data_IF_479580245856
#
_entry.id   IF_479580245856
#
_cell.length_a   1.000
_cell.length_b   1.000
_cell.length_c   1.000
_cell.angle_alpha   90.00
_cell.angle_beta   90.00
_cell.angle_gamma   90.00
#
_symmetry.space_group_name_H-M   'P 1'
#
loop_
_entity.id
_entity.type
_entity.pdbx_description
1 polymer ?
#
# COMPACT_ATOMS: atom_id res chain seq x y z
N UNK A 1 10.12 -59.09 19.18
CA UNK A 1 9.86 -58.73 20.56
C UNK A 1 8.28 -59.76 21.25
N UNK A 2 8.67 -59.13 22.09
CA UNK A 2 7.74 -59.81 23.33
C UNK A 2 6.51 -58.66 23.64
N UNK A 3 5.06 -59.57 23.55
CA UNK A 3 3.69 -58.92 24.03
C UNK A 3 3.84 -58.44 25.68
N UNK A 4 4.24 -57.29 26.73
CA UNK A 4 4.11 -57.13 27.69
C UNK A 4 2.12 -57.80 27.74
N UNK A 5 2.63 -58.20 29.45
CA UNK A 5 1.29 -58.59 30.32
C UNK A 5 0.91 -57.75 30.94
N UNK A 6 -0.39 -56.88 30.42
CA UNK A 6 -1.04 -55.76 30.80
C UNK A 6 -2.17 -56.00 32.60
N UNK A 7 -1.74 -54.80 32.86
CA UNK A 7 -2.86 -55.74 33.97
C UNK A 7 -4.27 -55.00 34.14
N UNK A 8 -4.70 -54.29 32.78
CA UNK A 8 -5.89 -54.45 32.40
C UNK A 8 -6.00 -53.41 30.67
N UNK A 9 -7.00 -53.65 30.31
CA UNK A 9 -6.97 -53.42 28.21
C UNK A 9 -6.41 -54.22 27.61
N UNK A 10 -6.80 -54.38 26.74
CA UNK A 10 -5.54 -54.77 25.53
C UNK A 10 -4.32 -54.47 25.24
N UNK A 11 -3.07 -55.40 25.26
CA UNK A 11 -1.68 -55.04 25.11
C UNK A 11 -2.09 -53.89 23.84
N UNK A 12 -1.21 -53.20 23.74
CA UNK A 12 -0.63 -51.83 22.58
C UNK A 12 0.90 -52.33 22.19
N UNK A 13 1.25 -52.35 20.93
CA UNK A 13 2.76 -51.93 20.55
C UNK A 13 3.28 -51.42 19.41
N UNK A 14 3.92 -50.79 19.61
CA UNK A 14 4.28 -49.43 18.87
C UNK A 14 5.75 -50.32 18.19
N UNK A 15 5.73 -50.00 17.08
CA UNK A 15 7.16 -51.01 16.42
C UNK A 15 7.40 -49.46 15.26
N UNK A 16 8.86 -49.18 15.57
CA UNK A 16 9.25 -48.35 14.77
C UNK A 16 10.20 -48.76 14.05
N UNK A 17 9.42 -48.66 12.60
CA UNK A 17 9.83 -49.28 11.36
C UNK A 17 10.99 -48.52 10.75
N UNK A 18 11.66 -47.52 11.12
CA UNK A 18 12.84 -46.51 10.60
C UNK A 18 12.82 -46.13 9.12
N UNK A 19 11.73 -45.96 8.56
CA UNK A 19 12.31 -45.37 7.23
C UNK A 19 11.59 -46.20 5.94
N UNK A 20 11.12 -47.82 6.31
CA UNK A 20 11.33 -48.71 5.23
C UNK A 20 10.20 -48.23 4.44
N UNK A 21 10.62 -48.72 3.12
CA UNK A 21 10.16 -48.66 1.64
C UNK A 21 9.22 -49.93 1.54
N UNK A 22 7.89 -50.03 1.59
CA UNK A 22 7.55 -51.63 1.07
C UNK A 22 6.31 -51.19 0.58
N UNK A 23 6.03 -52.38 -0.32
CA UNK A 23 4.25 -52.14 -0.88
C UNK A 23 3.58 -53.45 -0.24
N UNK A 24 4.25 -54.01 0.67
CA UNK A 24 3.28 -54.95 1.67
C UNK A 24 4.00 -54.97 2.76
N UNK A 25 3.38 -55.34 4.32
CA UNK A 25 3.64 -55.38 5.66
C UNK A 25 2.58 -56.69 5.92
N UNK A 26 3.78 -57.71 6.69
CA UNK A 26 2.65 -58.97 7.47
C UNK A 26 3.41 -58.91 8.77
N UNK A 27 2.56 -58.89 9.70
CA UNK A 27 2.37 -58.71 11.02
C UNK A 27 2.74 -60.91 11.29
N UNK A 28 4.10 -61.25 11.68
CA UNK A 28 3.88 -62.53 11.72
C UNK A 28 3.60 -62.86 13.51
N UNK A 29 2.76 -63.38 13.73
CA UNK A 29 2.30 -63.81 15.45
C UNK A 29 2.62 -65.01 15.73
N UNK A 30 2.86 -65.44 17.22
CA UNK A 30 3.18 -66.71 17.21
C UNK A 30 2.25 -66.98 18.83
N UNK A 31 1.12 -67.77 18.86
CA UNK A 31 0.13 -67.94 20.29
C UNK A 31 1.25 -68.93 21.01
N UNK A 32 0.57 -68.66 22.48
CA UNK A 32 1.34 -69.18 23.19
C UNK A 32 0.85 -71.12 23.13
N UNK A 33 1.52 -72.10 23.54
CA UNK A 33 0.62 -73.41 23.16
C UNK A 33 -0.35 -73.43 24.16
N UNK A 34 -1.67 -74.02 23.17
CA UNK A 34 -2.82 -74.37 23.93
C UNK A 34 -3.63 -73.43 24.01
N UNK A 35 -3.31 -71.81 23.64
CA UNK A 35 -4.03 -70.75 23.47
C UNK A 35 -4.77 -70.06 21.89
N UNK A 36 -5.09 -69.39 21.81
CA UNK A 36 -5.31 -68.48 20.32
C UNK A 36 -5.01 -67.16 20.51
N UNK A 37 -4.71 -66.13 19.22
CA UNK A 37 -4.36 -64.79 19.34
C UNK A 37 -5.47 -64.15 18.89
N UNK A 38 -5.82 -63.18 19.36
CA UNK A 38 -6.53 -61.97 18.83
C UNK A 38 -5.85 -60.72 18.50
N UNK A 39 -6.45 -60.47 17.83
CA UNK A 39 -6.43 -59.04 17.51
C UNK A 39 -6.80 -58.24 16.95
N UNK A 40 -7.27 -57.33 17.78
CA UNK A 40 -8.56 -56.09 17.61
C UNK A 40 -8.30 -55.43 16.73
N UNK A 41 -7.21 -54.79 16.35
CA UNK A 41 -6.94 -53.86 15.25
C UNK A 41 -5.26 -53.82 14.48
N UNK A 42 -4.89 -53.83 13.61
CA UNK A 42 -3.39 -53.31 13.41
C UNK A 42 -3.59 -51.72 12.70
N UNK A 43 -2.70 -50.61 13.06
CA UNK A 43 -2.99 -49.68 12.43
C UNK A 43 -1.60 -49.05 11.80
N UNK A 44 -1.25 -48.91 10.66
CA UNK A 44 0.12 -48.36 9.95
C UNK A 44 0.30 -47.14 9.62
N UNK A 45 1.15 -46.73 10.71
CA UNK A 45 1.40 -44.94 10.35
C UNK A 45 2.64 -44.52 9.26
N UNK A 46 2.41 -43.80 8.65
CA UNK A 46 3.03 -43.32 7.68
C UNK A 46 3.87 -42.00 7.92
N UNK A 47 5.12 -41.60 8.33
CA UNK A 47 5.39 -40.19 7.86
C UNK A 47 5.26 -39.37 6.77
N UNK A 48 4.60 -38.51 6.44
CA UNK A 48 3.84 -37.65 5.60
C UNK A 48 5.29 -35.92 5.33
N UNK A 49 5.66 -35.77 4.60
CA UNK A 49 6.15 -34.76 4.78
C UNK A 49 5.37 -33.56 5.14
N UNK A 50 5.53 -32.45 6.27
CA UNK A 50 4.37 -31.98 6.50
C UNK A 50 4.39 -30.74 5.57
N UNK A 51 3.50 -29.99 5.38
CA UNK A 51 3.59 -29.02 4.19
C UNK A 51 3.46 -27.40 4.66
N UNK A 52 4.51 -26.92 4.24
CA UNK A 52 5.05 -25.11 4.92
C UNK A 52 4.60 -24.59 5.86
N UNK A 53 4.76 -24.07 6.84
CA UNK A 53 3.79 -23.50 7.59
C UNK A 53 3.95 -21.66 7.27
N UNK A 54 5.02 -21.31 6.32
CA UNK A 54 5.46 -20.16 6.25
C UNK A 54 4.62 -19.24 5.23
N UNK A 55 3.80 -18.43 6.22
CA UNK A 55 2.92 -17.10 5.63
C UNK A 55 3.16 -15.69 5.35
N UNK A 56 4.84 -16.00 5.89
CA UNK A 56 5.43 -14.26 5.43
C UNK A 56 5.37 -13.55 4.15
N UNK A 57 5.72 -12.29 4.24
CA UNK A 57 5.87 -11.90 2.98
C UNK A 57 6.97 -11.74 2.72
N UNK A 58 7.63 -11.95 1.28
CA UNK A 58 8.98 -12.01 0.85
C UNK A 58 9.03 -10.04 0.56
N UNK A 59 7.98 -9.64 -0.55
CA UNK A 59 7.65 -7.79 -0.69
C UNK A 59 6.29 -7.84 -0.66
N UNK A 60 6.06 -6.47 -0.05
CA UNK A 60 5.07 -5.55 -0.18
C UNK A 60 5.37 -4.49 -1.00
N UNK A 61 4.51 -3.81 -1.71
CA UNK A 61 4.64 -2.82 -2.41
C UNK A 61 3.44 -2.39 -2.46
N UNK A 62 3.48 -0.47 -2.56
CA UNK A 62 2.39 0.31 -2.74
C UNK A 62 2.54 1.18 -4.15
N UNK A 63 1.73 0.86 -4.95
CA UNK A 63 1.92 2.00 -5.94
C UNK A 63 3.30 1.71 -7.02
N UNK A 64 3.38 0.22 -6.53
CA UNK A 64 4.78 0.01 -7.14
C UNK A 64 5.86 0.08 -6.32
N UNK A 65 6.01 1.05 -5.54
CA UNK A 65 7.62 1.33 -4.43
C UNK A 65 7.06 -0.08 -3.05
N UNK A 66 7.99 -0.68 -3.01
CA UNK A 66 8.37 -1.11 -2.40
C UNK A 66 8.87 -0.79 -0.52
N UNK A 67 7.56 -1.41 0.20
CA UNK A 67 7.32 -1.18 1.56
C UNK A 67 8.71 -1.74 2.30
N UNK A 68 8.91 -0.91 2.98
CA UNK A 68 10.56 -1.13 3.74
C UNK A 68 10.61 -1.48 5.12
N UNK A 69 11.54 -2.35 5.42
CA UNK A 69 11.43 -2.96 6.53
C UNK A 69 9.90 -4.25 6.87
N UNK A 70 10.14 -5.05 6.07
CA UNK A 70 8.72 -5.98 6.27
C UNK A 70 9.84 -6.82 7.74
N UNK A 71 9.12 -7.10 8.63
CA UNK A 71 9.39 -7.75 9.94
C UNK A 71 8.28 -8.72 10.21
N UNK A 72 8.42 -8.87 11.59
CA UNK A 72 6.89 -9.38 12.69
C UNK A 72 5.67 -8.49 12.58
N UNK A 73 5.91 -7.20 11.99
CA UNK A 73 4.93 -6.52 12.18
C UNK A 73 3.71 -7.29 11.18
N UNK A 74 1.82 -6.66 11.93
CA UNK A 74 0.72 -7.08 10.98
C UNK A 74 0.57 -5.28 10.38
N UNK A 75 1.41 -4.38 11.21
CA UNK A 75 0.62 -3.11 10.24
C UNK A 75 1.75 -2.61 9.51
N UNK A 76 1.70 -1.89 8.62
CA UNK A 76 2.67 -0.87 7.78
C UNK A 76 1.65 0.33 8.00
N UNK A 77 2.34 1.53 7.84
CA UNK A 77 1.78 2.69 7.51
C UNK A 77 2.34 3.16 6.26
N UNK A 78 2.33 3.43 5.26
CA UNK A 78 2.58 4.31 3.96
C UNK A 78 2.31 5.80 3.24
N UNK A 79 3.14 6.69 3.54
CA UNK A 79 2.94 7.83 2.75
C UNK A 79 3.23 7.42 1.59
N UNK A 80 1.90 8.59 0.67
CA UNK A 80 2.19 8.80 -1.02
C UNK A 80 2.18 9.15 -1.14
N UNK A 81 2.76 10.40 -2.92
CA UNK A 81 2.58 11.16 -3.16
C UNK A 81 1.14 11.76 -3.49
N UNK A 82 0.69 13.15 -3.47
CA UNK A 82 -0.25 13.19 -4.04
C UNK A 82 -1.09 13.05 -5.80
N UNK A 83 -1.93 12.00 -5.37
CA UNK A 83 -2.32 11.46 -7.17
C UNK A 83 -1.86 10.04 -7.56
N UNK A 84 -0.77 9.37 -6.49
CA UNK A 84 -0.32 8.56 -7.21
C UNK A 84 -1.03 6.97 -6.63
N UNK A 85 -0.57 6.46 -7.25
CA UNK A 85 -1.46 4.74 -7.43
C UNK A 85 -1.47 4.54 -5.95
N UNK A 86 -2.51 3.49 -5.42
CA UNK A 86 -2.40 2.70 -4.28
C UNK A 86 -2.63 1.33 -4.71
N UNK A 87 -2.34 0.94 -5.37
CA UNK A 87 -2.47 -0.23 -5.59
C UNK A 87 -1.35 -1.24 -4.67
N UNK A 88 -2.05 -2.01 -3.71
CA UNK A 88 -1.18 -3.24 -3.17
C UNK A 88 -0.58 -4.29 -3.88
N UNK A 89 0.42 -4.87 -4.15
CA UNK A 89 1.22 -5.97 -4.40
C UNK A 89 1.89 -6.40 -3.86
N UNK A 90 2.32 -8.00 -3.41
CA UNK A 90 2.73 -8.75 -2.59
C UNK A 90 3.05 -10.25 -2.98
N UNK A 91 4.41 -10.48 -2.60
CA UNK A 91 5.03 -12.08 -3.06
C UNK A 91 5.47 -12.67 -1.62
N UNK A 92 4.94 -13.97 -1.72
CA UNK A 92 4.76 -14.22 -0.42
C UNK A 92 6.53 -14.76 -0.25
N UNK A 93 7.07 -15.32 1.12
CA UNK A 93 8.11 -16.21 0.94
C UNK A 93 7.93 -17.79 0.43
N UNK A 94 6.84 -18.59 0.50
CA UNK A 94 6.57 -19.74 0.11
C UNK A 94 6.12 -19.54 -1.22
N UNK A 95 6.50 -19.73 -2.23
CA UNK A 95 6.29 -19.96 -3.68
C UNK A 95 4.57 -20.41 -3.24
N UNK A 96 4.42 -21.74 -2.59
CA UNK A 96 3.60 -22.54 -2.99
C UNK A 96 2.44 -21.41 -1.94
N UNK A 97 2.32 -20.77 -0.97
CA UNK A 97 1.50 -19.88 -0.28
C UNK A 97 0.32 -19.00 -1.12
N UNK A 98 -0.78 -19.30 -0.99
CA UNK A 98 -1.38 -18.05 -1.29
C UNK A 98 -1.58 -17.11 -1.05
N UNK A 99 -2.26 -15.82 -1.96
CA UNK A 99 -2.37 -14.43 -1.52
C UNK A 99 -3.56 -14.22 -1.83
N UNK A 100 -4.24 -13.31 -0.94
CA UNK A 100 -5.44 -12.78 -1.26
C UNK A 100 -5.18 -11.02 -0.90
N UNK A 101 -5.88 -10.08 -1.45
CA UNK A 101 -5.41 -8.64 -1.48
C UNK A 101 -6.50 -7.75 -1.61
N UNK A 102 -7.01 -7.45 -0.61
CA UNK A 102 -7.90 -6.01 -0.29
C UNK A 102 -7.10 -4.70 -0.55
N UNK A 103 -7.70 -4.10 -1.78
CA UNK A 103 -7.10 -2.99 -2.02
C UNK A 103 -7.75 -2.12 -1.04
N UNK A 104 -6.73 -0.16 -0.59
CA UNK A 104 -6.68 0.45 -0.15
C UNK A 104 -8.35 0.95 -0.92
N UNK A 105 -9.51 1.91 -0.18
CA UNK A 105 -10.11 2.69 -1.09
C UNK A 105 -9.91 3.83 -1.95
N UNK A 106 -9.24 4.82 -1.37
CA UNK A 106 -8.28 5.72 -2.00
C UNK A 106 -6.90 5.94 -0.69
N UNK A 107 -6.78 7.30 -1.24
CA UNK A 107 -5.17 7.50 -1.02
C UNK A 107 -5.02 7.80 0.64
N UNK A 108 -6.20 7.79 1.45
CA UNK A 108 -6.38 7.99 2.75
C UNK A 108 -6.97 6.33 3.59
N UNK A 109 -6.94 5.04 2.84
CA UNK A 109 -7.76 3.99 3.12
C UNK A 109 -6.94 3.01 3.62
N UNK A 110 -7.44 2.03 3.88
CA UNK A 110 -7.00 0.36 4.60
C UNK A 110 -6.91 -0.13 3.43
N UNK A 111 -5.47 -1.12 2.92
CA UNK A 111 -5.60 -2.78 2.29
C UNK A 111 -5.69 -3.41 3.23
N UNK A 112 -5.30 -5.04 3.10
CA UNK A 112 -5.57 -6.36 3.84
C UNK A 112 -4.79 -6.55 2.84
N UNK A 113 -3.49 -7.71 2.77
CA UNK A 113 -2.79 -8.83 2.63
C UNK A 113 -2.95 -9.37 3.46
N UNK A 114 -3.66 -11.25 2.31
CA UNK A 114 -3.87 -11.98 3.42
C UNK A 114 -2.87 -13.32 2.78
N UNK A 115 -1.90 -13.96 3.41
CA UNK A 115 -1.43 -15.45 3.47
C UNK A 115 -1.85 -16.40 3.71
N UNK A 116 -1.95 -17.28 3.01
CA UNK A 116 -1.81 -18.94 3.75
C UNK A 116 -1.00 -19.76 3.10
N UNK A 117 -0.45 -20.49 3.52
CA UNK A 117 0.71 -21.41 3.87
C UNK A 117 0.06 -22.47 3.21
N UNK A 118 1.08 -23.57 2.68
CA UNK A 118 0.53 -25.00 2.10
C UNK A 118 -0.25 -25.96 3.23
N UNK A 119 -0.02 -25.37 4.69
CA UNK A 119 -0.65 -26.13 5.58
C UNK A 119 -2.01 -25.43 6.27
N UNK A 120 -2.01 -24.06 5.89
CA UNK A 120 -3.11 -23.71 6.19
C UNK A 120 -2.80 -22.61 7.27
N UNK A 121 -1.76 -22.13 7.97
CA UNK A 121 -1.17 -21.32 8.55
C UNK A 121 -1.44 -20.29 7.66
N UNK A 122 -2.25 -18.90 8.45
CA UNK A 122 -2.69 -17.97 8.02
C UNK A 122 -1.32 -16.55 8.23
N UNK A 123 -1.64 -15.72 7.85
CA UNK A 123 -0.96 -14.32 8.37
C UNK A 123 -1.94 -13.03 7.52
N UNK A 124 -2.03 -12.14 8.56
CA UNK A 124 -2.30 -10.91 7.60
C UNK A 124 -1.48 -9.42 8.00
N UNK A 125 -1.55 -9.15 6.85
CA UNK A 125 -1.09 -7.84 6.98
C UNK A 125 -2.04 -6.68 6.89
N UNK A 126 -2.05 -5.57 7.08
CA UNK A 126 -3.12 -3.97 7.28
C UNK A 126 -1.87 -2.95 6.59
N UNK A 127 -2.56 -2.65 5.68
CA UNK A 127 -1.57 -1.57 5.06
C UNK A 127 -2.18 -0.29 4.91
N UNK A 128 -2.06 0.65 6.27
CA UNK A 128 -2.65 1.75 5.92
C UNK A 128 -1.93 3.04 5.16
N UNK A 129 -2.35 3.41 4.43
CA UNK A 129 -2.27 4.43 3.11
C UNK A 129 -2.75 5.60 3.75
N UNK A 130 -1.41 6.64 3.43
CA UNK A 130 -1.57 8.33 3.52
C UNK A 130 -1.50 8.67 2.56
N UNK A 131 -1.66 9.71 1.72
CA UNK A 131 -1.42 11.16 1.37
C UNK A 131 -0.90 11.96 2.06
N UNK A 132 0.02 12.33 1.34
CA UNK A 132 0.74 13.71 1.85
C UNK A 132 0.24 14.92 1.53
N UNK A 133 0.30 15.20 2.89
CA UNK A 133 -0.24 16.70 2.78
C UNK A 133 0.44 17.59 2.16
N UNK A 134 -0.66 18.24 0.76
CA UNK A 134 -0.08 19.12 -0.28
C UNK A 134 -0.62 20.50 0.04
N UNK A 135 0.21 21.22 0.20
CA UNK A 135 -0.70 22.90 -0.12
C UNK A 135 -1.27 23.04 -1.52
N UNK A 136 -2.56 23.74 -0.68
CA UNK A 136 -3.81 24.04 -1.54
C UNK A 136 -4.08 25.60 -1.57
N UNK A 137 -3.98 26.25 -2.91
CA UNK A 137 -3.74 27.75 -2.93
C UNK A 137 -4.96 28.40 -3.85
N UNK A 138 -6.11 29.30 -3.17
CA UNK A 138 -7.26 29.30 -4.48
C UNK A 138 -6.21 30.51 -5.45
N UNK A 139 -6.26 29.87 -6.32
CA UNK A 139 -6.08 30.77 -7.59
C UNK A 139 -7.22 31.59 -8.20
N UNK A 140 -7.07 32.76 -8.64
CA UNK A 140 -8.21 33.47 -9.54
C UNK A 140 -7.20 34.51 -10.85
N UNK A 141 -7.83 33.98 -12.10
CA UNK A 141 -7.32 35.07 -13.05
C UNK A 141 -8.35 35.64 -13.78
N UNK A 142 -8.32 37.26 -14.14
CA UNK A 142 -9.07 37.73 -14.84
C UNK A 142 -8.06 38.78 -15.73
N UNK A 143 -8.67 39.23 -16.71
CA UNK A 143 -8.25 40.33 -17.88
C UNK A 143 -9.08 41.62 -16.90
N UNK A 144 -8.73 43.18 -17.88
CA UNK A 144 -9.16 44.13 -17.75
C UNK A 144 -8.61 45.13 -18.65
N UNK A 145 -9.66 45.76 -19.06
CA UNK A 145 -8.80 46.89 -20.06
C UNK A 145 -8.65 48.20 -19.23
N UNK A 146 -7.55 48.68 -19.16
CA UNK A 146 -7.16 50.03 -18.42
C UNK A 146 -5.79 50.63 -19.55
N UNK A 147 -6.67 52.22 -19.94
CA UNK A 147 -5.91 53.18 -20.74
C UNK A 147 -5.83 52.11 -21.91
N UNK A 148 -7.02 51.49 -22.60
CA UNK A 148 -6.97 50.78 -24.25
C UNK A 148 -6.30 49.75 -24.08
N UNK A 149 -5.29 49.55 -22.92
CA UNK A 149 -4.41 48.11 -22.69
C UNK A 149 -4.87 47.03 -22.37
N UNK A 150 -4.84 45.69 -22.29
CA UNK A 150 -5.18 44.24 -21.86
C UNK A 150 -4.21 44.99 -20.30
N UNK A 151 -5.00 44.24 -19.10
CA UNK A 151 -4.36 44.16 -17.62
C UNK A 151 -4.86 42.83 -17.44
N UNK A 152 -3.52 41.74 -16.97
CA UNK A 152 -4.09 40.95 -16.11
C UNK A 152 -4.03 40.40 -14.58
N UNK A 153 -4.49 40.11 -14.40
CA UNK A 153 -4.72 40.21 -12.98
C UNK A 153 -4.96 38.66 -12.05
N UNK A 154 -3.61 38.25 -11.42
CA UNK A 154 -3.44 37.03 -10.45
C UNK A 154 -4.20 37.62 -9.15
N UNK A 155 -4.86 36.43 -8.33
CA UNK A 155 -5.14 36.36 -7.14
C UNK A 155 -5.12 35.07 -6.60
N UNK A 156 -4.32 34.97 -5.30
CA UNK A 156 -3.79 34.07 -4.86
C UNK A 156 -3.89 33.97 -3.36
N UNK A 157 -4.77 32.84 -3.14
CA UNK A 157 -5.64 33.00 -1.67
C UNK A 157 -4.95 31.69 -1.23
N UNK A 158 -4.17 31.51 0.27
CA UNK A 158 -3.91 30.94 0.99
C UNK A 158 -5.24 30.59 2.34
N UNK A 159 -5.55 29.68 1.87
CA UNK A 159 -7.03 29.37 2.52
C UNK A 159 -6.65 28.15 4.22
N UNK A 160 -5.36 27.84 4.08
CA UNK A 160 -4.92 27.11 5.13
C UNK A 160 -4.34 28.24 6.44
N UNK A 161 -4.51 27.22 7.67
CA UNK A 161 -3.66 28.20 8.74
C UNK A 161 -2.13 28.20 8.72
N UNK A 162 -1.43 28.05 8.09
CA UNK A 162 -0.06 28.36 8.09
C UNK A 162 0.24 29.60 7.10
N UNK A 163 1.61 30.02 7.23
CA UNK A 163 2.01 30.40 6.33
C UNK A 163 2.67 30.11 5.42
N UNK A 164 2.61 30.33 3.82
CA UNK A 164 2.80 29.97 2.82
C UNK A 164 3.49 31.35 1.77
N UNK A 165 4.75 30.87 0.83
CA UNK A 165 5.08 31.73 -0.25
C UNK A 165 4.63 31.03 -1.35
N UNK A 166 3.82 32.44 -2.35
CA UNK A 166 3.48 31.87 -4.02
C UNK A 166 4.76 33.19 -5.00
N UNK A 167 4.48 32.11 -5.96
CA UNK A 167 5.15 32.80 -7.18
C UNK A 167 4.17 32.36 -8.34
N UNK A 168 4.41 33.56 -9.39
CA UNK A 168 3.69 33.89 -10.47
C UNK A 168 4.46 34.23 -11.64
N UNK A 169 4.22 33.14 -12.73
CA UNK A 169 4.47 33.46 -14.00
C UNK A 169 3.81 33.41 -14.93
N UNK A 170 4.18 34.46 -15.63
CA UNK A 170 3.21 34.98 -16.95
C UNK A 170 3.91 34.87 -18.25
N UNK A 171 3.35 35.06 -19.21
CA UNK A 171 4.16 35.87 -20.55
C UNK A 171 4.43 37.23 -20.69
N UNK A 172 3.70 37.69 -19.95
CA UNK A 172 4.33 39.26 -19.52
C UNK A 172 4.64 39.72 -18.37
N UNK A 173 5.77 38.71 -17.62
CA UNK A 173 6.33 38.87 -16.48
C UNK A 173 6.04 38.26 -14.72
N UNK A 174 6.31 37.81 -14.21
CA UNK A 174 7.00 37.02 -13.27
C UNK A 174 6.69 37.99 -12.00
N UNK A 175 6.28 37.81 -10.92
CA UNK A 175 6.40 37.80 -9.45
C UNK A 175 6.66 36.60 -8.25
N UNK A 176 7.39 36.48 -7.69
CA UNK A 176 8.32 35.73 -6.79
C UNK A 176 8.13 36.37 -5.59
N UNK A 177 8.26 35.32 -4.34
CA UNK A 177 8.25 35.87 -3.04
C UNK A 177 7.27 36.31 -2.28
N UNK A 178 6.03 35.77 -2.63
CA UNK A 178 4.80 36.73 -2.59
C UNK A 178 3.98 36.01 -1.12
N UNK A 179 5.02 36.83 0.29
CA UNK A 179 4.16 35.92 1.52
C UNK A 179 2.50 36.19 1.37
N UNK A 180 1.98 34.97 1.26
CA UNK A 180 0.61 34.87 2.29
C UNK A 180 0.45 34.17 3.72
N UNK A 181 -0.24 34.97 4.54
CA UNK A 181 -0.31 34.88 5.69
C UNK A 181 -1.82 33.89 6.11
N UNK A 182 -2.42 33.08 6.78
CA UNK A 182 -2.97 32.38 6.85
C UNK A 182 -4.22 33.00 6.94
N UNK A 183 -5.40 32.11 5.57
CA UNK A 183 -6.36 32.97 5.44
C UNK A 183 -6.71 34.44 4.77
N UNK A 184 -5.18 34.76 4.12
CA UNK A 184 -4.83 36.25 3.41
C UNK A 184 -4.55 35.75 1.86
N UNK A 185 -5.15 36.75 1.31
CA UNK A 185 -4.64 37.09 -0.83
C UNK A 185 -4.07 37.96 -0.87
N UNK A 186 -3.11 37.83 -1.72
CA UNK A 186 -2.22 38.96 -2.86
C UNK A 186 -2.84 38.57 -4.18
N UNK A 187 -3.25 39.91 -4.68
CA UNK A 187 -3.38 40.19 -5.73
C UNK A 187 -2.00 40.93 -6.21
N UNK A 188 -2.09 40.52 -7.93
CA UNK A 188 -0.95 41.27 -8.50
C UNK A 188 -1.59 41.32 -9.84
N UNK A 189 -1.04 42.73 -10.93
CA UNK A 189 -1.11 42.89 -12.36
C UNK A 189 -0.27 43.14 -12.91
N UNK A 190 -0.73 42.62 -14.02
CA UNK A 190 0.77 42.53 -15.22
C UNK A 190 0.28 43.37 -16.52
N UNK A 191 0.45 44.47 -16.61
CA UNK A 191 0.71 44.32 -18.30
C UNK A 191 0.72 44.20 -19.45
N UNK A 192 -0.17 43.92 -20.36
CA UNK A 192 0.67 43.15 -21.48
C UNK A 192 1.17 44.19 -22.47
N UNK A 193 0.21 45.57 -22.40
CA UNK A 193 0.72 46.28 -23.29
C UNK A 193 0.32 46.33 -24.66
N UNK A 194 -0.60 45.37 -25.01
CA UNK A 194 -1.07 45.40 -26.22
C UNK A 194 -2.44 45.27 -25.84
N UNK A 195 -3.28 45.96 -27.09
CA UNK A 195 -5.11 46.11 -26.48
C UNK A 195 -5.49 45.15 -26.80
N UNK A 196 -5.07 44.06 -27.68
CA UNK A 196 -6.00 42.81 -27.67
C UNK A 196 -5.03 41.56 -27.18
N UNK A 197 -4.78 40.72 -26.48
CA UNK A 197 -4.33 38.81 -26.29
C UNK A 197 -5.43 37.78 -27.07
N UNK A 198 -4.74 37.31 -27.26
CA UNK A 198 -5.81 35.54 -27.33
C UNK A 198 -5.96 34.98 -25.66
N UNK A 199 -6.44 33.90 -25.94
CA UNK A 199 -6.50 32.90 -24.70
C UNK A 199 -5.19 32.39 -24.63
N UNK A 200 -4.95 32.40 -23.26
CA UNK A 200 -3.08 31.57 -23.11
C UNK A 200 -2.94 30.74 -21.61
N UNK A 201 -1.84 30.85 -21.11
CA UNK A 201 -1.55 30.29 -19.59
C UNK A 201 -0.66 31.12 -18.79
N UNK A 202 -0.91 30.65 -17.92
CA UNK A 202 0.37 31.30 -16.55
C UNK A 202 0.10 30.45 -15.56
N UNK A 203 1.25 30.29 -14.97
CA UNK A 203 1.85 29.32 -13.49
C UNK A 203 1.92 30.10 -12.64
N UNK A 204 0.94 29.25 -11.68
CA UNK A 204 0.93 29.66 -10.17
C UNK A 204 1.55 28.19 -9.30
N UNK A 205 2.89 28.77 -8.87
CA UNK A 205 3.36 27.61 -7.43
C UNK A 205 3.60 28.20 -6.11
N UNK A 206 3.71 27.59 -5.25
CA UNK A 206 3.72 27.76 -3.76
C UNK A 206 4.54 26.77 -2.65
N UNK A 207 4.81 27.02 -1.76
CA UNK A 207 5.47 26.33 -0.56
C UNK A 207 5.22 27.17 0.42
N UNK A 208 4.76 25.74 1.33
CA UNK A 208 4.57 26.04 2.67
C UNK A 208 5.70 24.88 3.61
N UNK A 209 5.87 25.18 4.62
CA UNK A 209 6.57 24.18 5.76
C UNK A 209 6.04 23.05 6.08
N UNK A 210 6.35 21.65 5.70
CA UNK A 210 6.16 20.86 6.11
C UNK A 210 4.76 19.57 5.08
N UNK A 211 4.75 20.45 4.50
CA UNK A 211 4.06 20.31 3.54
C UNK A 211 4.25 20.08 1.68
N UNK A 212 3.61 19.41 1.14
CA UNK A 212 4.52 19.08 -0.54
C UNK A 212 4.00 20.39 -1.31
N UNK A 213 4.42 21.27 -2.03
CA UNK A 213 4.51 22.56 -2.80
C UNK A 213 3.21 22.28 -3.88
N UNK A 214 2.35 23.90 -3.97
CA UNK A 214 1.46 23.77 -4.92
C UNK A 214 1.54 24.34 -6.16
N UNK A 215 1.02 23.74 -7.56
CA UNK A 215 1.37 23.84 -8.75
C UNK A 215 0.39 23.72 -9.25
N UNK A 216 -0.14 24.98 -10.18
CA UNK A 216 -1.36 24.94 -10.95
C UNK A 216 -1.10 25.69 -12.48
N UNK A 217 -1.35 25.28 -13.33
CA UNK A 217 -1.86 25.99 -14.67
C UNK A 217 -3.25 26.51 -15.08
N UNK A 218 -3.25 27.96 -15.39
CA UNK A 218 -4.51 28.68 -15.30
C UNK A 218 -4.12 29.17 -16.15
N UNK A 219 -5.96 29.10 -17.39
CA UNK A 219 -6.00 29.97 -18.14
C UNK A 219 -6.17 31.55 -18.39
N UNK A 220 -5.30 32.47 -18.82
CA UNK A 220 -6.04 33.38 -19.33
C UNK A 220 -6.91 33.68 -19.96
N UNK A 221 -8.02 33.99 -19.95
CA UNK A 221 -9.22 34.32 -20.79
C UNK A 221 -8.83 35.96 -21.93
N UNK A 222 -9.00 35.28 -22.90
CA UNK A 222 -8.86 36.26 -24.40
C UNK A 222 -9.38 37.75 -24.04
N UNK A 223 -8.76 38.88 -24.13
CA UNK A 223 -9.39 40.40 -24.66
C UNK A 223 -9.21 41.22 -24.82
N UNK A 224 -10.02 42.23 -25.58
CA UNK A 224 -9.62 43.11 -26.53
C UNK A 224 -10.51 44.21 -25.93
N UNK A 225 -9.57 45.80 -25.74
CA UNK A 225 -9.85 46.85 -25.69
C UNK A 225 -9.99 47.47 -26.74
N UNK A 226 -10.97 48.51 -26.48
CA UNK A 226 -11.18 49.71 -27.70
C UNK A 226 -10.41 51.20 -26.98
#
# INVERSE_FOLDING_TARGET
>A
MTVPEQASGAPVIEVPMGGVVADEMRVVLTARPATHMIVSEVEISAARPSTSSVADLARLAVGGELVAGLDDREEYEVVVDPGSSTELTAVPVDRDARVSITQPADAEGTGTVRVIAPDGTERAYRVVVREEAALDLDTTVATRCLAGKVLVTVTVRNPSDAAAVAAIRTPWGSKSGIALAPGKASSHAFTTRASSIPEGELTVTGTQDGVAPFSATLVVPARTCS
#
